data_IF_084844293490
#
_entry.id   IF_084844293490
#
_cell.length_a   1.000
_cell.length_b   1.000
_cell.length_c   1.000
_cell.angle_alpha   90.00
_cell.angle_beta   90.00
_cell.angle_gamma   90.00
#
_symmetry.space_group_name_H-M   'P 1'
#
loop_
_entity.id
_entity.type
_entity.pdbx_description
1 polymer ?
#
# COMPACT_ATOMS: atom_id res chain seq x y z
N UNK A 1 55.71 54.63 11.25
CA UNK A 1 55.77 52.93 11.66
C UNK A 1 54.79 52.77 10.89
N UNK A 2 54.49 52.11 9.55
CA UNK A 2 53.69 51.67 9.03
C UNK A 2 53.27 49.87 9.03
N UNK A 3 52.08 49.88 10.07
CA UNK A 3 52.07 47.97 10.00
C UNK A 3 51.25 47.79 8.81
N UNK A 4 51.61 46.93 8.16
CA UNK A 4 51.35 45.71 7.37
C UNK A 4 50.98 44.84 8.00
N UNK A 5 49.65 44.93 8.08
CA UNK A 5 48.43 43.62 8.27
C UNK A 5 48.53 42.85 7.03
N UNK A 6 49.46 41.23 7.17
CA UNK A 6 49.21 40.48 6.36
C UNK A 6 48.03 39.49 6.67
N UNK A 7 47.18 39.17 5.71
CA UNK A 7 45.98 38.68 5.67
C UNK A 7 46.36 37.21 5.10
N UNK A 8 46.49 35.83 5.51
CA UNK A 8 46.50 35.12 5.08
C UNK A 8 45.54 34.72 4.37
N UNK A 9 44.80 33.84 3.22
CA UNK A 9 43.88 33.62 2.66
C UNK A 9 44.01 32.14 2.98
N UNK A 10 43.42 31.16 3.74
CA UNK A 10 43.37 29.62 3.74
C UNK A 10 42.51 29.88 2.77
N UNK A 11 42.80 28.71 1.25
CA UNK A 11 41.74 28.54 0.92
C UNK A 11 41.49 26.88 1.31
N UNK A 12 40.59 25.94 1.79
CA UNK A 12 39.91 25.26 2.06
C UNK A 12 39.70 24.69 0.91
N UNK A 13 40.15 23.76 -0.06
CA UNK A 13 40.00 22.79 -0.88
C UNK A 13 38.73 22.13 -0.50
N UNK A 14 38.39 22.47 -0.85
CA UNK A 14 36.83 21.22 -0.02
C UNK A 14 36.98 20.12 -1.37
N UNK A 15 37.10 18.65 -1.10
CA UNK A 15 37.39 17.84 -1.89
C UNK A 15 35.51 17.51 -2.32
N UNK A 16 35.66 18.07 -3.05
CA UNK A 16 33.80 17.20 -3.86
C UNK A 16 34.23 15.94 -4.40
N UNK A 17 34.00 15.36 -3.66
CA UNK A 17 34.16 13.75 -4.06
C UNK A 17 32.89 13.46 -5.36
N UNK A 18 33.21 14.08 -6.29
CA UNK A 18 32.24 14.12 -8.15
C UNK A 18 32.61 12.21 -8.13
N UNK A 19 31.39 12.19 -9.19
CA UNK A 19 31.73 10.96 -9.63
C UNK A 19 33.07 10.87 -10.48
N UNK A 20 33.29 9.80 -10.45
CA UNK A 20 34.86 9.17 -11.62
C UNK A 20 34.49 9.28 -12.85
N UNK A 21 35.03 9.00 -13.61
CA UNK A 21 35.55 8.60 -14.92
C UNK A 21 34.74 6.71 -15.13
N UNK A 22 35.10 6.38 -14.10
CA UNK A 22 35.30 4.77 -14.19
C UNK A 22 33.47 4.62 -13.65
N UNK A 23 32.86 5.37 -12.58
CA UNK A 23 31.65 5.51 -12.24
C UNK A 23 30.57 6.24 -13.72
N UNK A 24 31.19 6.67 -13.89
CA UNK A 24 30.26 7.26 -15.09
C UNK A 24 30.24 6.13 -16.53
N UNK A 25 31.15 5.57 -16.85
CA UNK A 25 31.64 4.72 -17.50
C UNK A 25 30.49 2.90 -17.02
N UNK A 26 30.78 3.17 -15.79
CA UNK A 26 29.85 1.78 -15.17
C UNK A 26 28.50 2.19 -15.19
N UNK A 27 27.90 3.31 -15.00
CA UNK A 27 26.52 3.57 -15.05
C UNK A 27 25.62 3.52 -16.06
N UNK A 28 26.98 4.19 -16.93
CA UNK A 28 26.46 3.45 -18.77
C UNK A 28 26.28 2.28 -19.13
N UNK A 29 26.93 1.53 -18.59
CA UNK A 29 27.10 0.01 -18.68
C UNK A 29 25.77 -0.46 -18.37
N UNK A 30 25.32 -0.24 -16.81
CA UNK A 30 24.18 -0.58 -15.94
C UNK A 30 22.67 -0.18 -17.03
N UNK A 31 22.56 0.95 -17.53
CA UNK A 31 21.96 1.63 -18.23
C UNK A 31 21.35 0.67 -19.40
N UNK A 32 22.84 0.72 -20.25
CA UNK A 32 22.83 -0.06 -21.27
C UNK A 32 22.51 -1.23 -21.18
N UNK A 33 22.58 -2.17 -20.02
CA UNK A 33 21.90 -3.53 -20.24
C UNK A 33 20.88 -3.75 -19.76
N UNK A 34 20.04 -2.81 -18.79
CA UNK A 34 18.56 -2.47 -18.03
C UNK A 34 17.77 -2.27 -19.32
N UNK A 35 18.39 -1.28 -20.08
CA UNK A 35 17.37 -0.37 -21.36
C UNK A 35 17.48 -1.75 -22.49
N UNK A 36 18.29 -2.52 -23.05
CA UNK A 36 18.05 -3.02 -23.85
C UNK A 36 18.14 -4.99 -23.51
N UNK A 37 18.17 -5.42 -22.35
CA UNK A 37 18.26 -6.73 -22.24
C UNK A 37 17.62 -6.86 -20.97
N UNK A 38 16.98 -5.98 -20.03
CA UNK A 38 16.13 -5.83 -18.95
C UNK A 38 14.86 -6.49 -18.90
N UNK A 39 14.94 -7.56 -18.30
CA UNK A 39 13.25 -8.83 -18.16
C UNK A 39 12.10 -7.92 -17.27
N UNK A 40 12.66 -6.58 -16.54
CA UNK A 40 11.44 -6.33 -15.62
C UNK A 40 9.98 -6.06 -15.96
N UNK A 41 9.69 -5.49 -17.39
CA UNK A 41 8.69 -5.46 -18.27
C UNK A 41 8.13 -6.99 -18.24
N UNK A 42 8.84 -7.80 -18.72
CA UNK A 42 8.00 -9.05 -19.05
C UNK A 42 7.70 -9.91 -17.90
N UNK A 43 8.46 -9.85 -17.12
CA UNK A 43 8.17 -10.34 -15.85
C UNK A 43 7.26 -9.29 -14.80
N UNK A 44 6.61 -8.27 -14.82
CA UNK A 44 5.94 -7.77 -14.01
C UNK A 44 5.20 -8.15 -15.21
N UNK A 45 4.64 -7.82 -16.15
CA UNK A 45 3.46 -8.53 -17.16
C UNK A 45 2.85 -9.95 -16.59
N UNK A 46 4.19 -11.27 -16.85
CA UNK A 46 3.58 -12.18 -15.90
C UNK A 46 3.01 -12.04 -14.71
N UNK A 47 3.99 -11.35 -14.04
CA UNK A 47 2.87 -11.59 -12.80
C UNK A 47 1.71 -11.07 -12.57
N UNK A 48 1.28 -9.61 -13.03
CA UNK A 48 0.09 -9.27 -12.98
C UNK A 48 -1.10 -9.64 -13.88
N UNK A 49 -0.55 -10.53 -15.02
CA UNK A 49 -1.75 -11.10 -16.22
C UNK A 49 -1.74 -12.86 -15.75
N UNK A 50 -0.95 -13.40 -15.43
CA UNK A 50 -0.83 -14.49 -14.99
C UNK A 50 -1.46 -14.93 -13.43
N UNK A 51 -0.84 -14.27 -12.98
CA UNK A 51 -1.51 -14.15 -11.21
C UNK A 51 -2.36 -13.27 -10.82
N UNK A 52 -2.23 -11.89 -11.44
CA UNK A 52 -3.29 -11.32 -10.93
C UNK A 52 -3.19 -10.60 -9.91
N UNK A 53 -4.31 -10.05 -9.10
CA UNK A 53 -3.91 -9.88 -7.54
C UNK A 53 -3.82 -10.85 -6.57
N UNK A 54 -3.71 -10.59 -5.48
CA UNK A 54 -2.18 -11.63 -4.70
C UNK A 54 -2.08 -11.24 -3.33
N UNK A 55 -3.63 -10.89 -3.00
CA UNK A 55 -3.86 -10.39 -1.36
C UNK A 55 -3.20 -11.56 -0.78
N UNK A 56 -2.03 -11.15 0.60
CA UNK A 56 -1.65 -12.18 1.03
C UNK A 56 -3.02 -13.39 1.78
N UNK A 57 -2.87 -14.90 1.77
CA UNK A 57 -3.27 -15.89 2.71
C UNK A 57 -4.47 -16.30 1.48
N UNK A 58 -4.18 -15.59 -0.01
CA UNK A 58 -4.92 -16.08 -0.93
C UNK A 58 -4.15 -17.26 -2.09
N UNK A 59 -4.54 -17.94 -2.34
CA UNK A 59 -4.07 -18.87 -3.38
C UNK A 59 -2.80 -18.27 -4.47
N UNK A 60 -3.30 -17.27 -4.89
CA UNK A 60 -2.72 -16.12 -6.42
C UNK A 60 -1.31 -16.04 -5.59
N UNK A 61 -1.45 -15.30 -4.51
CA UNK A 61 -0.20 -14.87 -3.36
C UNK A 61 0.68 -15.86 -3.29
N UNK A 62 -0.03 -17.64 -3.02
CA UNK A 62 1.15 -18.79 -2.78
C UNK A 62 1.63 -19.06 -3.98
N UNK A 63 1.27 -19.03 -5.40
CA UNK A 63 1.57 -18.85 -6.82
C UNK A 63 2.73 -17.57 -6.99
N UNK A 64 2.55 -16.66 -6.23
CA UNK A 64 3.62 -15.69 -6.69
C UNK A 64 4.80 -16.17 -5.68
N UNK A 65 4.40 -16.13 -4.59
CA UNK A 65 5.85 -16.76 -3.88
C UNK A 65 6.77 -17.67 -4.36
N UNK A 66 6.08 -18.81 -4.95
CA UNK A 66 6.79 -19.82 -6.13
C UNK A 66 7.70 -19.09 -7.23
N UNK A 67 6.82 -18.33 -7.94
CA UNK A 67 7.39 -17.53 -8.94
C UNK A 67 8.33 -16.42 -8.67
N UNK A 68 8.55 -15.84 -7.84
CA UNK A 68 9.40 -14.73 -6.84
C UNK A 68 11.31 -15.90 -6.62
N UNK A 69 10.84 -16.72 -6.16
CA UNK A 69 11.44 -17.64 -6.18
C UNK A 69 12.46 -18.05 -7.43
N UNK A 70 11.35 -18.34 -8.21
CA UNK A 70 11.73 -19.16 -9.50
C UNK A 70 13.06 -18.05 -10.32
N UNK A 71 12.11 -16.78 -9.69
CA UNK A 71 12.95 -15.47 -11.19
C UNK A 71 14.33 -14.91 -10.10
N UNK A 72 14.35 -15.16 -8.79
CA UNK A 72 15.03 -14.95 -7.65
C UNK A 72 16.48 -15.78 -8.57
N UNK A 73 16.35 -17.36 -8.83
CA UNK A 73 17.12 -18.02 -8.68
C UNK A 73 17.49 -17.44 -10.85
N UNK A 74 16.65 -17.28 -11.58
CA UNK A 74 16.66 -16.93 -12.90
C UNK A 74 18.00 -15.57 -13.32
N UNK A 75 17.42 -14.69 -11.86
CA UNK A 75 18.42 -13.76 -11.93
C UNK A 75 19.61 -13.75 -11.67
N UNK A 76 20.25 -15.18 -11.18
CA UNK A 76 21.27 -15.72 -10.40
C UNK A 76 21.60 -15.19 -9.72
N UNK A 77 20.84 -15.08 -8.13
CA UNK A 77 21.66 -15.05 -6.73
C UNK A 77 22.13 -16.57 -6.49
N UNK A 78 22.77 -16.43 -5.91
CA UNK A 78 23.92 -16.84 -5.10
C UNK A 78 23.20 -18.02 -4.03
N UNK A 79 22.08 -17.38 -3.06
CA UNK A 79 21.05 -17.94 -2.58
C UNK A 79 19.60 -17.91 -2.85
N UNK A 80 18.63 -18.46 -2.64
CA UNK A 80 17.37 -18.55 -2.75
C UNK A 80 16.74 -18.97 -1.18
N UNK A 81 15.96 -18.11 -0.53
CA UNK A 81 15.50 -19.14 0.73
C UNK A 81 13.94 -18.58 0.94
N UNK A 82 12.69 -19.10 1.44
CA UNK A 82 12.01 -19.02 1.68
C UNK A 82 11.37 -18.45 3.52
N UNK A 83 11.23 -17.21 3.57
CA UNK A 83 11.53 -16.69 5.50
C UNK A 83 9.86 -16.98 5.70
N UNK A 84 9.19 -18.02 6.35
CA UNK A 84 7.73 -18.46 7.21
C UNK A 84 8.05 -16.81 7.68
N UNK A 85 6.50 -16.69 7.96
CA UNK A 85 5.77 -15.69 8.83
C UNK A 85 4.07 -15.68 8.58
N UNK A 86 3.81 -15.60 9.78
CA UNK A 86 2.28 -15.94 9.86
C UNK A 86 1.62 -14.51 9.46
N UNK A 87 0.53 -14.85 8.98
CA UNK A 87 -0.47 -13.76 8.01
C UNK A 87 -1.51 -14.08 8.61
N UNK A 88 -2.23 -12.63 9.06
CA UNK A 88 -3.74 -12.37 8.81
C UNK A 88 -4.50 -13.09 7.55
N UNK A 89 -5.57 -13.50 7.43
CA UNK A 89 -6.01 -13.53 5.93
C UNK A 89 -7.74 -13.02 5.97
N UNK A 90 -7.93 -12.32 5.56
CA UNK A 90 -9.01 -11.31 4.74
C UNK A 90 -9.27 -12.15 3.90
N UNK A 91 -10.89 -11.49 3.67
CA UNK A 91 -11.52 -12.09 2.46
C UNK A 91 -12.75 -10.93 2.17
N UNK A 92 -12.74 -10.66 1.06
CA UNK A 92 -13.34 -9.12 0.59
C UNK A 92 -15.22 -10.05 0.58
N UNK A 93 -15.35 -11.35 -0.10
CA UNK A 93 -16.51 -11.43 -0.42
C UNK A 93 -17.39 -10.95 -1.47
N UNK A 94 -19.54 -11.38 -1.06
CA UNK A 94 -20.04 -10.90 -1.83
C UNK A 94 -20.10 -9.33 -0.96
N UNK A 95 -20.77 -8.56 -1.91
CA UNK A 95 -20.90 -7.11 -1.16
C UNK A 95 -21.95 -5.49 -1.95
N UNK A 96 -22.83 -5.34 -1.54
CA UNK A 96 -23.31 -4.32 -2.17
C UNK A 96 -23.88 -2.93 -0.79
N UNK A 97 -23.93 -1.44 -2.04
CA UNK A 97 -24.66 -0.61 -1.08
C UNK A 97 -25.40 -0.22 -2.00
N UNK A 98 -26.44 0.40 -1.03
CA UNK A 98 -27.35 1.11 -2.27
C UNK A 98 -27.85 2.41 -1.54
N UNK A 99 -28.88 3.62 -1.53
CA UNK A 99 -29.14 4.71 -1.05
C UNK A 99 -30.56 4.98 -1.72
N UNK A 100 -30.80 5.40 -0.93
CA UNK A 100 -32.24 6.04 -1.22
C UNK A 100 -32.45 7.46 -0.47
N UNK A 101 -33.37 8.06 -1.26
CA UNK A 101 -34.24 9.56 -0.74
C UNK A 101 -35.50 9.01 0.23
N UNK A 102 -35.82 9.60 0.81
CA UNK A 102 -36.81 9.83 1.75
C UNK A 102 -38.18 8.96 1.14
N UNK A 103 -38.56 9.43 0.03
CA UNK A 103 -39.55 8.68 -1.14
C UNK A 103 -39.51 8.09 -2.34
N UNK A 104 -38.27 8.01 -2.51
CA UNK A 104 -37.72 7.39 -3.55
C UNK A 104 -37.13 5.77 -3.31
N UNK A 105 -36.42 5.06 -4.86
CA UNK A 105 -36.24 4.06 -4.95
C UNK A 105 -34.85 3.68 -4.74
N UNK A 106 -34.46 2.55 -4.19
CA UNK A 106 -32.74 1.93 -3.99
C UNK A 106 -32.66 2.20 -5.25
N UNK A 107 -31.07 3.05 -5.30
CA UNK A 107 -29.96 3.04 -6.10
C UNK A 107 -28.70 2.41 -5.56
N UNK A 108 -28.53 1.55 -6.67
CA UNK A 108 -27.18 0.90 -5.85
C UNK A 108 -25.80 1.63 -6.38
N UNK A 109 -24.56 1.64 -5.33
CA UNK A 109 -23.35 2.72 -5.50
C UNK A 109 -22.49 1.51 -5.77
N UNK A 110 -21.28 2.00 -6.89
CA UNK A 110 -20.26 1.01 -6.92
C UNK A 110 -19.26 1.36 -5.66
N UNK A 111 -18.75 0.35 -4.98
CA UNK A 111 -18.15 0.69 -3.71
C UNK A 111 -16.92 -0.97 -4.04
N UNK A 112 -16.22 -0.36 -2.14
CA UNK A 112 -15.55 -1.55 -2.28
C UNK A 112 -15.22 -1.74 -0.69
N UNK A 113 -15.64 -2.85 0.04
CA UNK A 113 -14.92 -2.92 1.47
C UNK A 113 -13.97 -2.64 1.62
N UNK A 114 -13.56 -1.66 2.76
CA UNK A 114 -12.16 -1.67 2.62
C UNK A 114 -11.28 -2.38 3.55
N UNK A 115 -9.83 -3.09 2.87
CA UNK A 115 -9.27 -4.13 3.44
C UNK A 115 -8.98 -4.43 5.36
N UNK A 116 -9.43 -4.73 5.66
CA UNK A 116 -9.47 -5.45 7.09
C UNK A 116 -11.13 -5.05 7.99
N UNK A 117 -11.90 -4.55 6.99
CA UNK A 117 -13.11 -4.34 7.67
C UNK A 117 -13.84 -5.87 7.69
N UNK A 118 -14.90 -5.67 8.84
CA UNK A 118 -15.48 -6.27 9.21
C UNK A 118 -16.72 -6.44 8.59
N UNK A 119 -17.58 -7.22 7.84
CA UNK A 119 -18.75 -7.44 7.29
C UNK A 119 -20.00 -7.36 8.20
N UNK A 120 -21.29 -7.26 7.11
CA UNK A 120 -22.67 -7.50 7.71
C UNK A 120 -22.96 -8.91 7.60
N UNK A 121 -22.37 -9.67 7.62
CA UNK A 121 -22.42 -11.18 7.71
C UNK A 121 -23.87 -11.83 6.56
N UNK A 122 -23.87 -10.76 5.78
CA UNK A 122 -24.75 -11.11 4.86
C UNK A 122 -26.35 -10.50 5.21
N UNK A 123 -26.11 -9.84 6.30
CA UNK A 123 -27.52 -9.14 6.41
C UNK A 123 -27.38 -7.27 5.86
N UNK A 124 -28.42 -7.17 6.04
CA UNK A 124 -28.88 -5.97 5.73
C UNK A 124 -28.74 -5.09 6.60
N UNK A 125 -27.70 -4.25 6.46
CA UNK A 125 -27.63 -3.06 7.77
C UNK A 125 -28.38 -1.55 6.69
N UNK A 126 -28.82 -0.98 7.34
CA UNK A 126 -29.45 0.17 7.12
C UNK A 126 -29.37 0.91 8.39
N UNK A 127 -29.36 2.41 8.00
CA UNK A 127 -29.11 3.93 8.76
C UNK A 127 -29.57 5.16 7.73
N UNK A 128 -30.09 6.50 8.25
CA UNK A 128 -29.84 7.65 7.64
C UNK A 128 -28.30 8.10 8.02
N UNK A 129 -27.94 8.69 6.13
CA UNK A 129 -25.88 9.30 6.36
C UNK A 129 -26.51 10.84 7.28
N UNK A 130 -24.99 10.88 8.01
CA UNK A 130 -25.05 12.48 8.34
C UNK A 130 -22.89 12.12 7.51
N UNK A 131 -23.08 13.12 6.92
CA UNK A 131 -22.03 13.60 6.29
C UNK A 131 -20.75 14.24 6.77
N UNK A 132 -19.47 14.62 7.36
CA UNK A 132 -18.55 15.39 7.76
C UNK A 132 -17.34 15.63 6.95
N UNK A 133 -16.33 16.69 6.51
CA UNK A 133 -15.91 16.78 5.46
C UNK A 133 -14.27 16.79 6.00
N UNK A 134 -14.29 17.02 7.81
CA UNK A 134 -13.26 16.98 8.85
C UNK A 134 -13.69 15.91 9.81
N UNK A 135 -12.04 15.68 10.54
CA UNK A 135 -12.15 15.04 11.47
C UNK A 135 -12.68 16.17 13.00
N UNK A 136 -12.85 17.23 12.46
CA UNK A 136 -13.06 18.14 13.22
C UNK A 136 -14.37 18.96 13.54
N UNK A 137 -14.94 18.30 12.12
CA UNK A 137 -16.32 18.39 12.28
C UNK A 137 -17.19 17.20 12.48
N UNK A 138 -16.65 16.21 12.25
CA UNK A 138 -17.04 15.14 13.02
C UNK A 138 -16.90 14.83 14.80
N UNK A 139 -15.67 15.40 15.24
CA UNK A 139 -15.75 15.53 16.65
C UNK A 139 -16.67 16.61 17.34
N UNK A 140 -17.33 17.37 16.42
CA UNK A 140 -18.33 18.52 16.83
C UNK A 140 -19.66 17.68 17.44
N UNK A 141 -19.65 16.67 16.55
CA UNK A 141 -21.10 15.66 16.58
C UNK A 141 -20.89 15.01 18.03
N UNK A 142 -22.47 15.15 18.50
CA UNK A 142 -22.35 14.39 19.83
C UNK A 142 -22.99 12.86 19.44
N UNK A 143 -22.81 11.95 20.53
CA UNK A 143 -22.88 10.53 20.21
C UNK A 143 -24.71 10.67 19.97
N UNK A 144 -25.05 11.52 20.70
CA UNK A 144 -26.50 10.90 19.93
C UNK A 144 -26.98 11.37 18.53
N UNK A 145 -26.32 12.48 18.06
CA UNK A 145 -26.55 12.34 16.06
C UNK A 145 -25.92 11.06 15.62
N UNK A 146 -24.95 10.58 16.21
CA UNK A 146 -24.30 9.73 15.50
C UNK A 146 -24.80 7.96 15.55
N UNK A 147 -25.10 7.99 16.76
CA UNK A 147 -26.22 6.57 17.32
C UNK A 147 -26.37 6.46 16.31
N UNK A 148 -26.78 4.84 15.37
CA UNK A 148 -27.75 4.18 14.70
C UNK A 148 -27.49 5.42 13.47
N UNK A 149 -26.68 5.99 12.74
CA UNK A 149 -26.53 6.58 11.89
C UNK A 149 -25.17 6.08 11.12
N UNK A 150 -25.46 6.41 10.03
CA UNK A 150 -24.02 5.82 9.03
C UNK A 150 -23.17 7.34 8.39
N UNK A 151 -22.10 7.33 8.47
CA UNK A 151 -21.13 8.14 8.85
C UNK A 151 -20.50 8.65 7.24
N UNK A 152 -21.03 9.74 7.01
CA UNK A 152 -19.74 9.52 5.40
C UNK A 152 -18.96 10.41 5.45
N UNK A 153 -17.78 9.93 5.78
CA UNK A 153 -16.36 10.90 5.54
C UNK A 153 -15.72 11.54 4.03
N UNK A 154 -16.22 12.44 3.71
CA UNK A 154 -16.46 12.98 2.69
C UNK A 154 -15.38 14.00 2.36
N UNK A 155 -14.11 13.38 3.01
CA UNK A 155 -12.64 14.18 2.87
C UNK A 155 -11.65 14.30 1.50
N UNK A 156 -12.03 15.39 0.98
CA UNK A 156 -11.25 15.36 -0.53
C UNK A 156 -9.87 15.08 -0.90
N UNK A 157 -9.47 14.39 -1.93
CA UNK A 157 -8.12 14.39 -1.85
C UNK A 157 -7.34 15.52 -2.25
N UNK A 158 -6.43 16.46 -1.16
CA UNK A 158 -6.22 17.68 -1.63
C UNK A 158 -5.26 17.64 -3.20
N UNK A 159 -5.60 18.63 -4.05
CA UNK A 159 -4.75 19.11 -4.97
C UNK A 159 -3.49 20.03 -5.18
N UNK A 160 -3.56 20.84 -3.51
CA UNK A 160 -2.98 21.60 -3.26
C UNK A 160 -1.09 21.20 -2.86
N UNK A 161 -1.18 20.00 -2.60
CA UNK A 161 0.42 19.62 -2.07
C UNK A 161 1.05 19.09 -3.45
N UNK A 162 2.26 19.65 -3.81
CA UNK A 162 3.14 19.52 -4.91
C UNK A 162 3.66 17.84 -5.24
N UNK A 163 3.96 17.42 -3.56
CA UNK A 163 3.74 15.99 -3.50
C UNK A 163 2.66 15.41 -3.21
N UNK A 164 2.28 14.18 -4.14
CA UNK A 164 1.47 13.88 -4.03
C UNK A 164 1.38 12.41 -2.64
N UNK A 165 1.82 11.87 -1.92
CA UNK A 165 2.08 11.27 -1.10
C UNK A 165 2.00 12.25 0.52
N UNK A 166 2.04 13.42 0.60
CA UNK A 166 1.97 14.55 1.15
C UNK A 166 -0.12 14.05 0.88
N UNK A 167 -0.45 14.63 0.34
CA UNK A 167 -2.12 14.69 -0.10
C UNK A 167 -2.95 13.13 0.21
N UNK A 168 -1.96 11.98 0.48
CA UNK A 168 -2.31 10.79 0.60
C UNK A 168 -2.24 10.63 2.21
N UNK A 169 -1.19 11.04 2.38
CA UNK A 169 -1.19 11.09 4.36
C UNK A 169 -1.93 12.05 5.11
N UNK A 170 -2.60 13.15 4.55
CA UNK A 170 -3.42 13.60 4.81
C UNK A 170 -4.91 13.03 4.77
N UNK A 171 -5.01 12.48 3.42
CA UNK A 171 -6.38 11.82 3.71
C UNK A 171 -6.78 10.30 4.16
N UNK A 172 -5.20 9.75 4.28
CA UNK A 172 -5.36 8.40 4.69
C UNK A 172 -6.05 8.27 6.19
N UNK A 173 -5.68 9.05 6.98
CA UNK A 173 -6.26 9.12 8.38
C UNK A 173 -8.10 8.68 8.15
N UNK A 174 -8.95 9.00 7.10
CA UNK A 174 -10.33 8.95 7.01
C UNK A 174 -10.38 7.71 6.66
N UNK A 175 -9.62 7.09 6.31
CA UNK A 175 -9.85 5.68 5.36
C UNK A 175 -9.43 5.19 6.61
N UNK A 176 -8.15 4.87 7.78
CA UNK A 176 -7.52 4.46 8.00
C UNK A 176 -8.86 4.15 9.82
N UNK A 177 -9.34 5.34 10.18
CA UNK A 177 -9.88 5.04 11.20
C UNK A 177 -11.33 5.66 11.44
N UNK A 178 -12.38 5.71 10.22
CA UNK A 178 -13.40 6.27 9.86
C UNK A 178 -14.37 5.20 10.62
N UNK A 179 -13.83 3.82 10.23
CA UNK A 179 -15.04 2.76 11.05
C UNK A 179 -14.80 2.80 12.80
N UNK A 180 -13.69 3.16 13.31
CA UNK A 180 -13.26 2.93 14.93
C UNK A 180 -13.79 4.28 15.18
N UNK A 181 -13.84 5.41 14.59
CA UNK A 181 -14.84 6.97 14.63
C UNK A 181 -16.21 6.77 15.14
N UNK A 182 -16.69 5.71 14.19
CA UNK A 182 -18.49 5.92 14.13
C UNK A 182 -18.79 5.14 14.91
N UNK A 183 -17.79 3.76 15.17
CA UNK A 183 -18.59 2.86 16.12
C UNK A 183 -18.47 3.91 17.65
N UNK A 184 -17.43 4.51 17.72
CA UNK A 184 -17.45 4.91 19.15
C UNK A 184 -18.27 5.49 19.78
N UNK A 185 -18.96 6.42 19.04
CA UNK A 185 -20.28 7.36 19.05
C UNK A 185 -21.92 6.05 18.55
N UNK A 186 -21.77 4.86 18.35
CA UNK A 186 -22.68 4.08 18.31
C UNK A 186 -23.08 4.34 16.45
N UNK A 187 -22.60 4.74 16.30
CA UNK A 187 -22.53 4.39 14.39
C UNK A 187 -22.58 2.95 14.02
N UNK A 188 -23.78 2.51 12.42
CA UNK A 188 -23.70 1.45 12.29
C UNK A 188 -22.31 0.61 11.27
N UNK A 189 -22.64 1.68 10.51
CA UNK A 189 -20.79 1.48 9.06
C UNK A 189 -20.44 2.91 8.99
N UNK A 190 -19.61 3.22 8.10
CA UNK A 190 -18.65 3.69 7.32
C UNK A 190 -18.81 4.13 6.26
N UNK A 191 -18.65 4.95 5.64
CA UNK A 191 -18.48 5.40 3.84
C UNK A 191 -17.32 6.03 4.09
N UNK A 192 -16.09 6.14 2.99
CA UNK A 192 -15.15 6.63 3.24
C UNK A 192 -15.35 7.15 1.57
N UNK A 193 -14.84 8.65 0.98
CA UNK A 193 -14.67 9.18 0.16
C UNK A 193 -13.17 8.32 -0.49
N UNK A 194 -12.71 8.07 -1.91
CA UNK A 194 -11.55 7.15 -2.21
C UNK A 194 -10.55 8.19 -2.76
N UNK A 195 -9.54 7.66 -1.39
CA UNK A 195 -8.44 8.43 -1.66
C UNK A 195 -7.48 8.40 -3.13
N UNK A 196 -7.93 9.27 -4.39
CA UNK A 196 -7.55 9.53 -5.34
C UNK A 196 -7.75 11.06 -5.52
N UNK A 197 -7.10 11.28 -6.74
CA UNK A 197 -6.68 12.55 -7.48
C UNK A 197 -7.62 12.35 -8.99
N UNK A 198 -8.21 11.23 -8.86
CA UNK A 198 -8.66 11.02 -10.48
C UNK A 198 -10.30 11.39 -9.92
N UNK A 199 -10.87 12.03 -11.09
CA UNK A 199 -12.23 12.31 -11.22
C UNK A 199 -13.28 11.13 -11.53
N UNK A 200 -13.41 10.31 -11.14
CA UNK A 200 -13.73 8.97 -11.75
C UNK A 200 -14.88 8.18 -11.00
N UNK A 201 -15.41 7.27 -11.14
CA UNK A 201 -16.71 6.42 -9.82
C UNK A 201 -15.60 4.84 -9.82
N UNK A 202 -14.31 5.23 -9.67
CA UNK A 202 -13.44 4.07 -9.05
C UNK A 202 -13.37 3.88 -7.25
N UNK A 203 -14.12 3.43 -6.82
CA UNK A 203 -13.59 3.33 -5.47
C UNK A 203 -12.44 2.31 -5.15
N UNK A 204 -11.52 2.74 -4.10
CA UNK A 204 -10.53 2.43 -3.50
C UNK A 204 -10.69 1.89 -2.29
N UNK A 205 -9.73 0.43 -2.10
CA UNK A 205 -9.96 0.00 -1.27
C UNK A 205 -7.94 0.68 -0.54
N UNK A 206 -8.01 -0.20 0.81
CA UNK A 206 -6.77 -0.40 1.08
C UNK A 206 -7.38 -0.45 2.61
N UNK A 207 -6.04 -0.76 3.58
CA UNK A 207 -6.51 -1.16 4.93
C UNK A 207 -6.86 -0.14 5.56
N UNK A 208 -7.76 -0.92 6.71
CA UNK A 208 -8.66 0.36 8.14
C UNK A 208 -8.05 -0.27 9.41
N UNK A 209 -8.31 0.38 10.46
CA UNK A 209 -7.43 -0.37 12.05
C UNK A 209 -8.77 0.01 12.71
N UNK A 210 -9.55 -1.01 13.34
CA UNK A 210 -10.58 -0.74 14.62
C UNK A 210 -9.58 -0.26 15.90
N UNK A 211 -8.52 -1.03 16.01
CA UNK A 211 -7.86 -0.26 17.61
C UNK A 211 -8.91 -1.66 18.84
N UNK A 212 -9.15 -0.21 19.54
CA UNK A 212 -9.98 -0.89 20.54
C UNK A 212 -11.59 -1.10 20.78
N UNK A 213 -12.11 -0.72 19.36
CA UNK A 213 -13.40 -0.12 18.98
C UNK A 213 -13.86 -1.43 18.39
N UNK A 214 -15.27 -1.62 18.90
CA UNK A 214 -16.16 -2.23 18.30
C UNK A 214 -16.03 -2.56 16.50
N UNK A 215 -16.07 -3.27 16.16
CA UNK A 215 -15.94 -3.54 14.88
C UNK A 215 -17.11 -3.67 13.93
N UNK A 216 -17.21 -2.59 12.99
CA UNK A 216 -18.70 -2.49 12.17
C UNK A 216 -17.75 -1.92 11.12
N UNK A 217 -18.79 -2.63 9.47
CA UNK A 217 -18.51 -2.54 8.33
C UNK A 217 -17.58 -0.77 8.15
N UNK A 218 -16.69 -0.64 6.96
CA UNK A 218 -16.49 0.43 6.75
C UNK A 218 -16.17 0.29 4.74
N UNK A 219 -16.74 0.85 4.00
CA UNK A 219 -16.95 1.21 2.72
C UNK A 219 -16.18 2.64 1.95
N UNK A 220 -15.58 2.04 1.18
CA UNK A 220 -14.89 3.31 0.01
C UNK A 220 -16.19 3.19 -1.14
N UNK A 221 -16.05 4.85 -1.48
CA UNK A 221 -17.00 4.94 -2.73
C UNK A 221 -16.01 5.88 -3.60
N UNK A 222 -16.39 6.20 -4.75
CA UNK A 222 -15.51 7.13 -6.11
C UNK A 222 -16.19 8.28 -6.07
N UNK A 223 -14.85 8.65 -6.68
CA UNK A 223 -15.06 10.74 -6.34
C UNK A 223 -16.38 11.12 -6.66
N UNK A 224 -16.90 11.13 -7.96
CA UNK A 224 -17.68 11.33 -8.83
C UNK A 224 -19.28 10.78 -7.68
N UNK A 225 -19.17 9.46 -7.25
CA UNK A 225 -20.41 9.23 -6.45
C UNK A 225 -20.17 10.03 -5.14
N UNK A 226 -19.07 10.51 -4.58
CA UNK A 226 -19.08 11.17 -3.21
C UNK A 226 -19.61 12.71 -3.55
N UNK A 227 -19.59 13.11 -5.03
CA UNK A 227 -19.99 14.52 -5.00
C UNK A 227 -21.30 14.36 -5.24
N UNK A 228 -21.71 13.49 -5.92
CA UNK A 228 -23.46 13.33 -6.02
C UNK A 228 -24.00 13.07 -4.85
N UNK A 229 -23.54 12.00 -3.88
CA UNK A 229 -24.20 11.72 -2.57
C UNK A 229 -24.18 13.32 -1.96
N UNK A 230 -22.98 14.08 -2.01
CA UNK A 230 -22.67 15.22 -1.31
C UNK A 230 -23.80 15.79 -1.64
N UNK A 231 -24.18 16.24 -3.04
CA UNK A 231 -25.09 16.93 -3.75
C UNK A 231 -26.64 17.10 -3.02
N UNK A 232 -27.20 15.48 -3.27
CA UNK A 232 -27.87 15.27 -2.59
C UNK A 232 -28.57 15.45 -0.65
N UNK A 233 -27.33 14.75 -0.13
CA UNK A 233 -27.38 15.29 1.30
C UNK A 233 -27.51 16.33 1.79
N UNK A 234 -27.12 17.87 1.07
CA UNK A 234 -27.67 18.95 1.21
C UNK A 234 -28.84 19.22 0.81
N UNK A 235 -29.81 18.80 0.05
CA UNK A 235 -30.68 18.90 -0.28
C UNK A 235 -32.48 17.92 0.71
N UNK A 236 -31.66 16.57 0.85
CA UNK A 236 -32.95 16.06 1.29
C UNK A 236 -31.95 14.86 2.90
N UNK A 237 -32.76 14.14 3.35
CA UNK A 237 -32.26 13.22 4.10
C UNK A 237 -32.17 11.56 3.42
N UNK A 238 -30.98 11.30 3.26
CA UNK A 238 -30.78 10.12 2.57
C UNK A 238 -30.52 9.03 3.63
N UNK A 239 -31.30 7.61 3.12
CA UNK A 239 -30.43 6.52 3.52
C UNK A 239 -30.00 5.51 3.05
N UNK A 240 -29.06 5.46 3.38
CA UNK A 240 -27.77 3.95 2.86
C UNK A 240 -28.53 2.08 3.63
N UNK A 241 -28.03 0.98 2.79
CA UNK A 241 -27.72 -0.14 3.23
C UNK A 241 -26.56 -0.56 2.66
N UNK A 242 -26.56 -1.39 3.42
CA UNK A 242 -25.07 -1.94 3.27
C UNK A 242 -25.50 -3.49 3.89
N UNK A 243 -25.03 -4.23 2.65
CA UNK A 243 -24.91 -5.71 2.75
C UNK A 243 -23.30 -6.40 2.23
N UNK A 244 -22.58 -7.10 2.87
CA UNK A 244 -21.52 -7.35 2.58
C UNK A 244 -21.07 -8.22 3.56
N UNK A 245 -20.15 -9.49 3.05
CA UNK A 245 -19.32 -10.81 3.53
C UNK A 245 -18.10 -10.48 3.69
N UNK A 246 -17.42 -9.51 4.03
CA UNK A 246 -15.93 -9.70 3.87
C UNK A 246 -15.86 -9.34 5.66
N UNK A 247 -14.33 -10.14 6.09
CA UNK A 247 -13.74 -10.36 7.47
C UNK A 247 -12.73 -10.94 7.39
N UNK A 248 -12.47 -11.12 8.78
CA UNK A 248 -10.96 -12.15 8.57
C UNK A 248 -11.44 -13.50 8.83
N UNK A 249 -10.70 -14.29 8.42
CA UNK A 249 -10.73 -15.95 8.05
C UNK A 249 -9.91 -16.49 9.53
N UNK A 250 -9.16 -15.50 10.07
CA UNK A 250 -7.90 -16.10 10.88
C UNK A 250 -6.76 -16.10 10.25
N UNK A 251 -5.34 -16.64 10.95
CA UNK A 251 -4.06 -16.68 10.45
C UNK A 251 -3.43 -17.78 9.96
N UNK A 252 -2.06 -18.16 8.94
CA UNK A 252 -2.32 -19.03 8.44
C UNK A 252 -0.69 -18.82 8.32
N UNK A 253 0.59 -19.76 7.91
CA UNK A 253 1.54 -19.69 7.27
C UNK A 253 1.74 -19.10 6.39
N UNK A 254 2.90 -18.01 6.36
CA UNK A 254 3.00 -17.93 4.53
C UNK A 254 4.54 -17.54 4.54
N UNK A 255 4.82 -16.95 3.27
CA UNK A 255 6.69 -16.77 3.40
C UNK A 255 6.81 -15.35 2.38
N UNK A 256 7.77 -14.71 3.12
CA UNK A 256 8.47 -13.23 2.26
C UNK A 256 9.51 -14.57 1.50
N UNK A 257 9.68 -14.04 0.34
CA UNK A 257 11.38 -14.43 -0.61
C UNK A 257 12.22 -14.21 -0.50
N UNK A 258 13.78 -14.12 -0.14
CA UNK A 258 14.98 -13.80 -0.16
C UNK A 258 15.39 -14.08 -1.22
N UNK A 259 16.34 -13.94 -1.99
CA UNK A 259 17.73 -14.08 -3.08
C UNK A 259 18.57 -13.20 -2.41
N UNK A 260 19.95 -13.60 -2.68
CA UNK A 260 20.87 -12.44 -2.47
C UNK A 260 22.17 -13.20 -3.54
N UNK A 261 23.65 -12.29 -3.95
CA UNK A 261 24.59 -12.11 -4.18
C UNK A 261 25.20 -12.18 -3.21
N UNK A 262 26.01 -12.98 -2.45
CA UNK A 262 27.26 -13.07 -1.64
C UNK A 262 27.83 -11.68 -1.92
N UNK A 263 28.18 -10.66 -1.06
CA UNK A 263 29.84 -9.95 -0.83
C UNK A 263 31.22 -10.90 -0.26
N UNK A 264 32.03 -10.07 -1.19
CA UNK A 264 33.25 -10.58 -1.00
C UNK A 264 34.14 -10.08 -0.05
N UNK A 265 33.44 -9.05 0.07
CA UNK A 265 34.84 -8.18 1.06
C UNK A 265 34.08 -7.93 2.91
N UNK A 266 33.36 -8.05 3.02
CA UNK A 266 32.57 -8.00 4.34
C UNK A 266 31.09 -8.72 4.43
N UNK A 267 30.87 -8.92 5.88
CA UNK A 267 29.53 -9.12 6.18
C UNK A 267 28.53 -8.01 5.90
N UNK A 268 28.77 -6.62 5.50
CA UNK A 268 27.62 -6.08 5.23
C UNK A 268 26.45 -6.39 4.46
N UNK A 269 25.21 -6.15 4.06
CA UNK A 269 24.18 -6.21 3.74
C UNK A 269 23.94 -5.29 2.92
N UNK A 270 23.43 -4.79 1.43
CA UNK A 270 22.33 -4.01 0.85
C UNK A 270 20.86 -4.78 0.79
N UNK A 271 20.15 -4.02 0.92
CA UNK A 271 18.95 -4.74 1.32
C UNK A 271 18.15 -4.00 0.26
N UNK A 272 17.51 -4.60 -0.82
CA UNK A 272 16.59 -3.89 -1.94
C UNK A 272 15.39 -4.74 -1.51
N UNK A 273 14.35 -4.47 -2.48
CA UNK A 273 13.08 -4.87 -2.21
C UNK A 273 12.00 -4.20 -2.53
N UNK A 274 10.92 -5.18 -2.16
CA UNK A 274 8.85 -4.14 -2.43
C UNK A 274 8.27 -5.34 -1.61
N UNK A 275 7.37 -5.14 -1.51
CA UNK A 275 5.94 -6.13 -1.18
C UNK A 275 5.48 -7.02 -2.03
N UNK A 276 5.41 -8.29 -2.40
CA UNK A 276 4.47 -9.49 -3.14
C UNK A 276 3.36 -9.49 -3.04
N UNK A 277 2.69 -8.90 -2.19
CA UNK A 277 1.21 -9.30 -2.11
C UNK A 277 0.98 -7.56 -3.06
N UNK A 278 -0.30 -7.80 -3.11
CA UNK A 278 -1.33 -6.83 -3.55
C UNK A 278 -2.53 -6.78 -3.17
N UNK A 279 -3.41 -5.49 -2.92
CA UNK A 279 -4.99 -5.95 -2.67
C UNK A 279 -5.45 -7.13 -3.47
N UNK A 280 -6.94 -7.48 -3.37
CA UNK A 280 -7.79 -8.33 -4.15
C UNK A 280 -8.50 -7.53 -5.22
N UNK A 281 -8.07 -6.18 -5.35
CA UNK A 281 -9.09 -5.79 -6.53
C UNK A 281 -7.57 -4.80 -7.42
N UNK A 282 -7.61 -4.80 -8.42
CA UNK A 282 -7.18 -4.38 -9.46
C UNK A 282 -5.73 -5.74 -9.71
N UNK A 283 -4.94 -5.15 -10.61
CA UNK A 283 -3.20 -5.91 -10.98
C UNK A 283 -1.69 -6.21 -9.95
N UNK A 284 -1.87 -5.20 -8.95
CA UNK A 284 -0.86 -4.92 -8.35
C UNK A 284 0.22 -4.62 -8.72
N UNK A 285 0.23 -3.59 -10.04
CA UNK A 285 2.06 -3.43 -11.26
C UNK A 285 2.38 -2.56 -10.33
N UNK A 286 1.87 -1.13 -10.23
CA UNK A 286 2.50 -0.10 -9.77
C UNK A 286 2.96 -0.59 -8.26
N UNK A 287 1.85 -1.06 -7.19
CA UNK A 287 1.72 -1.52 -5.98
C UNK A 287 2.11 -3.19 -5.71
N UNK A 288 2.86 -3.65 -5.79
CA UNK A 288 4.08 -3.34 -5.65
C UNK A 288 4.86 -3.99 -6.79
N UNK A 289 4.17 -4.52 -7.92
CA UNK A 289 4.77 -5.60 -8.68
C UNK A 289 6.08 -4.65 -9.37
N UNK A 290 5.98 -3.72 -9.76
CA UNK A 290 7.32 -2.83 -10.12
C UNK A 290 8.19 -3.11 -9.08
N UNK A 291 8.05 -2.81 -7.64
CA UNK A 291 9.09 -2.63 -6.77
C UNK A 291 9.62 -4.27 -6.55
N UNK A 292 9.25 -5.49 -6.66
CA UNK A 292 9.44 -6.37 -6.54
C UNK A 292 10.49 -6.79 -8.19
N UNK A 293 10.15 -6.78 -9.48
CA UNK A 293 10.84 -6.63 -10.44
C UNK A 293 12.10 -5.94 -10.97
N UNK A 294 11.97 -4.67 -10.13
CA UNK A 294 13.32 -4.20 -10.58
C UNK A 294 13.96 -4.31 -9.47
N UNK A 295 13.96 -4.85 -8.36
CA UNK A 295 14.81 -5.18 -7.24
C UNK A 295 15.22 -6.54 -7.57
N UNK A 296 14.69 -7.57 -8.39
CA UNK A 296 15.45 -8.67 -9.41
C UNK A 296 16.06 -8.46 -10.01
N UNK A 297 15.81 -7.44 -10.72
CA UNK A 297 17.02 -7.22 -12.05
C UNK A 297 18.12 -6.59 -11.44
N UNK A 298 18.37 -5.93 -9.84
CA UNK A 298 19.50 -5.43 -10.12
C UNK A 298 20.39 -6.79 -9.90
N UNK A 299 19.91 -7.80 -9.24
CA UNK A 299 20.48 -9.27 -9.15
C UNK A 299 21.19 -9.46 -10.57
N UNK A 300 20.46 -9.42 -11.43
CA UNK A 300 20.32 -9.69 -12.89
C UNK A 300 21.69 -9.06 -13.69
N UNK A 301 21.08 -7.57 -13.38
CA UNK A 301 22.38 -6.73 -14.21
C UNK A 301 23.48 -7.10 -13.36
N UNK A 302 23.91 -7.23 -12.14
CA UNK A 302 25.07 -7.36 -11.40
C UNK A 302 25.83 -8.93 -12.24
N UNK A 303 24.92 -9.83 -11.99
CA UNK A 303 25.30 -11.42 -13.09
C UNK A 303 25.55 -10.84 -14.22
N UNK A 304 24.62 -10.49 -15.55
CA UNK A 304 24.95 -10.21 -16.62
C UNK A 304 26.49 -8.94 -17.19
N UNK A 305 26.67 -8.51 -16.12
CA UNK A 305 27.98 -7.12 -16.34
C UNK A 305 29.09 -8.02 -15.27
N UNK A 306 29.42 -9.07 -14.89
CA UNK A 306 29.98 -9.56 -13.97
C UNK A 306 30.48 -8.43 -13.10
N UNK A 307 29.86 -7.58 -12.23
CA UNK A 307 29.67 -6.81 -11.19
C UNK A 307 30.30 -7.07 -10.18
N UNK A 308 31.22 -6.67 -9.70
CA UNK A 308 31.75 -7.38 -8.29
C UNK A 308 31.83 -6.50 -6.96
N UNK A 309 30.54 -7.48 -6.28
CA UNK A 309 29.99 -6.77 -4.72
C UNK A 309 30.74 -6.70 -4.18
N UNK A 310 31.18 -5.76 -3.08
CA UNK A 310 32.13 -5.45 -1.94
C UNK A 310 31.15 -6.22 -1.18
N UNK A 311 29.56 -5.66 -0.76
CA UNK A 311 28.75 -6.03 0.18
C UNK A 311 27.74 -7.05 -0.31
N UNK A 312 27.14 -8.14 0.67
CA UNK A 312 25.70 -8.79 -0.09
C UNK A 312 24.49 -7.55 -0.62
N UNK A 313 24.78 -8.00 -1.38
CA UNK A 313 22.96 -7.69 -2.10
C UNK A 313 22.04 -8.40 -2.18
N UNK A 314 21.12 -8.27 -0.99
CA UNK A 314 19.95 -8.99 -0.46
C UNK A 314 18.72 -8.01 -1.36
N UNK A 315 18.09 -9.46 -2.08
CA UNK A 315 16.75 -9.05 -2.95
C UNK A 315 15.87 -9.24 -1.25
N UNK A 316 14.54 -8.88 -0.74
CA UNK A 316 13.52 -9.40 -0.42
C UNK A 316 12.24 -9.21 -0.69
N UNK A 317 11.55 -9.88 -0.83
CA UNK A 317 10.11 -10.05 -1.73
C UNK A 317 9.20 -10.25 -0.40
N UNK A 318 8.99 -9.16 0.00
CA UNK A 318 7.60 -8.92 1.60
C UNK A 318 6.91 -9.59 1.97
N UNK A 319 5.87 -10.20 2.34
CA UNK A 319 4.86 -10.75 2.38
C UNK A 319 4.14 -9.69 3.00
N UNK A 320 2.63 -9.61 3.25
CA UNK A 320 1.66 -9.08 3.72
C UNK A 320 2.00 -7.35 4.44
N UNK A 321 2.53 -6.97 2.97
CA UNK A 321 2.14 -5.47 3.08
C UNK A 321 1.32 -5.21 3.54
N UNK A 322 0.09 -4.89 2.56
CA UNK A 322 -1.39 -4.44 1.94
C UNK A 322 -2.08 -4.51 3.68
N UNK A 323 -1.79 -5.36 4.35
CA UNK A 323 -2.86 -5.73 5.50
C UNK A 323 -2.07 -5.99 6.59
N UNK A 324 -1.01 -5.81 6.77
CA UNK A 324 -0.36 -6.61 7.98
C UNK A 324 1.10 -6.27 8.66
N UNK A 325 1.88 -5.64 7.37
CA UNK A 325 3.17 -5.43 7.45
C UNK A 325 3.88 -6.40 8.22
N UNK A 326 3.61 -7.50 8.14
CA UNK A 326 4.00 -8.92 8.80
C UNK A 326 5.51 -9.59 8.35
N UNK A 327 5.52 -9.23 7.02
CA UNK A 327 6.77 -9.91 6.37
C UNK A 327 7.86 -8.68 6.99
N UNK A 328 7.72 -7.52 6.93
CA UNK A 328 8.76 -6.44 7.46
C UNK A 328 9.19 -7.01 8.55
N UNK A 329 8.11 -6.75 9.37
CA UNK A 329 8.14 -7.09 11.01
C UNK A 329 9.29 -8.74 11.38
N UNK A 330 8.58 -9.50 10.56
CA UNK A 330 9.15 -10.78 10.76
C UNK A 330 10.73 -10.92 9.99
N UNK A 331 11.16 -10.01 9.23
CA UNK A 331 12.20 -9.94 8.64
C UNK A 331 13.58 -9.25 9.85
N UNK A 332 12.99 -8.07 10.23
CA UNK A 332 13.43 -7.03 11.09
C UNK A 332 13.63 -7.68 12.54
N UNK A 333 13.29 -8.60 12.16
CA UNK A 333 13.10 -9.86 14.24
C UNK A 333 14.20 -10.51 13.93
N UNK A 334 14.41 -11.11 12.69
CA UNK A 334 15.33 -12.45 12.57
C UNK A 334 16.32 -11.43 11.93
N UNK A 335 16.72 -10.22 11.79
CA UNK A 335 17.65 -9.18 11.38
C UNK A 335 18.40 -9.22 12.85
N UNK A 336 17.56 -8.48 13.98
CA UNK A 336 17.82 -8.56 15.13
C UNK A 336 18.74 -9.51 16.08
N UNK A 337 18.02 -10.67 15.64
CA UNK A 337 18.15 -12.16 16.19
C UNK A 337 19.78 -12.86 16.23
N UNK A 338 19.90 -12.32 14.79
CA UNK A 338 21.51 -12.91 13.68
C UNK A 338 22.84 -11.91 13.82
N UNK A 339 22.31 -10.52 14.88
CA UNK A 339 23.83 -9.50 14.87
C UNK A 339 23.83 -9.61 16.14
#
# INVERSE_FOLDING_TARGET
MKNILSTAIVFLSFNLFGQTKEDSIQFSRISTEILNKGKSYNELRDLTKNIGHRLSGSEAYEKSVKWAEQKLKEAGADKVWLQEVMIPVWERGKESLKIKAQNGKWKTLKMLSLGNSEGTHGKDVSGEIIMVKSLTEYDKLSTEQVKDKIVFFNYPFSQSYVQTFKAYSDAAVYRSTAAALTAKKGGKFAIVRSLSSAFDDVPHTGAMRYGDSEKIPAVAIGNTTADELESLLKSQKITAKLNSNCGMKGEKPSHSVIGELTGKKDKSVIVVGGHLDSWDVGEGAHDDGAGIVQSIEVLRTFKNLDIKNNHTIRVVCFANEENGVKGGQQYGKTVKENN
#
